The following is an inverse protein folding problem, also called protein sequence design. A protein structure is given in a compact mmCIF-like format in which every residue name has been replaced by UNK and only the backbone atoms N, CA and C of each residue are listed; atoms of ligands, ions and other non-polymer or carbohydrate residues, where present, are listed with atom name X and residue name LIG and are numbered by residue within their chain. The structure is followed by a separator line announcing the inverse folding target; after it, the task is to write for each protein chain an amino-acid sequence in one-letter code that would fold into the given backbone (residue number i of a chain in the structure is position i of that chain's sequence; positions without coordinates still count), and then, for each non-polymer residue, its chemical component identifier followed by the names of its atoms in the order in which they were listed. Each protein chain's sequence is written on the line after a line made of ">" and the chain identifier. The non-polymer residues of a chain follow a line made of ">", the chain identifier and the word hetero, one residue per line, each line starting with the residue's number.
data_IF_083214348899
#
_entry.id   IF_083214348899
#
_cell.length_a   1.000
_cell.length_b   1.000
_cell.length_c   1.000
_cell.angle_alpha   90.00
_cell.angle_beta   90.00
_cell.angle_gamma   90.00
#
_symmetry.space_group_name_H-M   'P 1'
#
loop_
_entity.id
_entity.type
_entity.pdbx_description
1 polymer ?
#
# COMPACT_ATOMS: atom_id res chain seq x y z
N UNK A 1 -17.99 -33.92 85.99
CA UNK A 1 -19.08 -33.46 84.80
C UNK A 1 -18.40 -31.95 84.27
N UNK A 2 -17.66 -32.07 83.57
CA UNK A 2 -16.64 -31.19 82.69
C UNK A 2 -16.00 -31.81 81.43
N UNK A 3 -16.26 -32.13 80.77
CA UNK A 3 -15.88 -32.52 79.87
C UNK A 3 -16.38 -32.32 77.85
N UNK A 4 -16.45 -31.09 77.34
CA UNK A 4 -17.48 -30.88 76.27
C UNK A 4 -17.86 -30.02 75.44
N UNK A 5 -16.52 -28.80 75.41
CA UNK A 5 -16.61 -27.70 74.35
C UNK A 5 -14.79 -27.52 74.19
N UNK A 6 -14.60 -27.99 73.29
CA UNK A 6 -13.22 -27.89 72.67
C UNK A 6 -13.08 -28.41 72.09
N UNK A 7 -13.23 -28.70 70.92
CA UNK A 7 -13.07 -29.18 69.15
C UNK A 7 -13.76 -28.71 68.09
N UNK A 8 -14.10 -27.45 68.17
CA UNK A 8 -14.87 -27.27 66.79
C UNK A 8 -14.58 -25.86 66.19
N UNK A 9 -13.44 -25.10 66.56
CA UNK A 9 -12.98 -23.98 66.21
C UNK A 9 -11.26 -23.77 65.61
N UNK A 10 -10.80 -25.57 65.69
CA UNK A 10 -9.21 -25.76 64.54
C UNK A 10 -9.57 -25.73 63.27
N UNK A 11 -10.64 -26.31 62.79
CA UNK A 11 -10.93 -27.39 61.26
C UNK A 11 -11.12 -26.24 60.27
N UNK A 12 -12.25 -25.60 60.80
CA UNK A 12 -12.94 -24.67 59.81
C UNK A 12 -11.49 -23.26 59.07
N UNK A 13 -10.55 -23.09 60.01
CA UNK A 13 -9.63 -22.10 59.42
C UNK A 13 -8.62 -23.13 57.91
N UNK A 14 -8.19 -24.33 58.43
CA UNK A 14 -7.60 -24.95 57.77
C UNK A 14 -8.16 -25.63 56.81
N UNK A 15 -9.80 -25.78 56.53
CA UNK A 15 -10.23 -25.87 55.17
C UNK A 15 -10.38 -24.89 54.26
N UNK A 16 -10.74 -22.97 54.71
CA UNK A 16 -10.63 -22.47 53.98
C UNK A 16 -9.40 -21.94 53.80
N UNK A 17 -8.41 -22.07 54.24
CA UNK A 17 -7.03 -21.82 53.34
C UNK A 17 -6.61 -22.78 52.46
N UNK A 18 -6.92 -24.31 52.67
CA UNK A 18 -6.44 -25.28 51.77
C UNK A 18 -7.67 -24.70 50.38
N UNK A 19 -8.96 -24.51 50.29
CA UNK A 19 -9.59 -23.66 49.67
C UNK A 19 -9.32 -22.53 48.73
N UNK A 20 -9.01 -21.46 49.41
CA UNK A 20 -8.56 -20.46 48.85
C UNK A 20 -7.12 -21.01 47.86
N UNK A 21 -5.84 -21.47 48.46
CA UNK A 21 -5.02 -22.60 47.71
C UNK A 21 -5.45 -22.77 46.37
N UNK A 22 -6.64 -23.64 46.54
CA UNK A 22 -6.94 -24.82 45.62
C UNK A 22 -7.70 -23.71 44.02
N UNK A 23 -8.19 -22.37 44.67
CA UNK A 23 -8.83 -21.76 44.01
C UNK A 23 -7.74 -20.74 43.66
N UNK A 24 -6.97 -20.18 44.08
CA UNK A 24 -5.63 -19.73 43.43
C UNK A 24 -5.00 -20.30 42.39
N UNK A 25 -4.57 -21.50 42.78
CA UNK A 25 -4.03 -22.82 41.69
C UNK A 25 -4.96 -22.88 40.93
N UNK A 26 -6.18 -22.68 41.03
CA UNK A 26 -6.77 -23.08 39.25
C UNK A 26 -6.86 -21.74 38.27
N UNK A 27 -6.51 -21.22 39.17
CA UNK A 27 -6.74 -19.33 38.33
C UNK A 27 -5.73 -18.95 37.94
N UNK A 28 -4.71 -19.50 38.48
CA UNK A 28 -2.83 -19.47 37.84
C UNK A 28 -2.88 -20.29 36.69
N UNK A 29 -3.95 -21.52 36.87
CA UNK A 29 -3.71 -22.15 35.54
C UNK A 29 -4.56 -22.46 34.74
N UNK A 30 -5.74 -21.20 34.50
CA UNK A 30 -6.55 -20.71 33.51
C UNK A 30 -6.06 -19.28 33.33
N UNK A 31 -4.74 -18.54 34.05
CA UNK A 31 -4.44 -17.53 33.31
C UNK A 31 -3.23 -17.71 32.28
N UNK A 32 -2.34 -18.59 32.61
CA UNK A 32 -1.38 -18.95 32.21
C UNK A 32 -1.39 -19.04 30.42
N UNK A 33 -1.90 -20.17 30.20
CA UNK A 33 -2.52 -20.53 28.52
C UNK A 33 -3.14 -19.53 27.93
N UNK A 34 -3.77 -18.43 28.48
CA UNK A 34 -4.37 -16.85 27.88
C UNK A 34 -2.90 -16.13 27.67
N UNK A 35 -2.37 -15.85 28.74
CA UNK A 35 -1.15 -14.59 28.83
C UNK A 35 -0.36 -15.52 27.34
N UNK A 36 0.10 -16.74 27.53
CA UNK A 36 1.14 -17.68 26.72
C UNK A 36 0.43 -17.17 25.13
N UNK A 37 -1.12 -17.68 25.05
CA UNK A 37 -1.37 -17.19 23.73
C UNK A 37 -1.63 -15.88 22.78
N UNK A 38 -1.57 -14.95 24.09
CA UNK A 38 -1.92 -13.97 23.48
C UNK A 38 -1.01 -12.82 23.37
N UNK A 39 0.30 -13.44 24.02
CA UNK A 39 1.95 -13.14 23.30
C UNK A 39 2.80 -13.36 22.43
N UNK A 40 1.84 -15.02 22.03
CA UNK A 40 2.14 -15.36 20.92
C UNK A 40 1.70 -14.89 19.80
N UNK A 41 0.04 -14.70 20.03
CA UNK A 41 -0.48 -14.07 19.10
C UNK A 41 0.11 -12.64 18.52
N UNK A 42 0.62 -11.53 19.58
CA UNK A 42 1.04 -10.61 19.55
C UNK A 42 2.83 -10.57 19.03
N UNK A 43 3.06 -11.62 19.04
CA UNK A 43 4.54 -11.75 18.30
C UNK A 43 4.01 -11.99 16.91
N UNK A 44 3.28 -13.66 16.34
CA UNK A 44 2.91 -13.42 15.52
C UNK A 44 2.55 -12.20 14.57
N UNK A 45 1.59 -10.99 15.04
CA UNK A 45 0.89 -10.15 14.39
C UNK A 45 1.90 -9.12 14.24
N UNK A 46 3.24 -8.96 15.40
CA UNK A 46 4.18 -7.86 14.73
C UNK A 46 5.02 -8.47 13.96
N UNK A 47 5.29 -9.82 13.75
CA UNK A 47 6.37 -10.27 12.70
C UNK A 47 5.73 -10.05 11.26
N UNK A 48 4.28 -10.48 11.04
CA UNK A 48 3.38 -9.91 10.03
C UNK A 48 3.51 -8.59 9.52
N UNK A 49 3.35 -7.57 10.58
CA UNK A 49 3.47 -6.44 10.29
C UNK A 49 5.10 -5.61 9.81
N UNK A 50 6.33 -6.64 10.41
CA UNK A 50 7.00 -6.36 10.02
C UNK A 50 7.97 -6.77 8.70
N UNK A 51 6.96 -7.80 7.98
CA UNK A 51 7.49 -8.57 6.96
C UNK A 51 6.71 -7.68 5.80
N UNK A 52 5.31 -7.12 6.35
CA UNK A 52 4.56 -6.54 5.08
C UNK A 52 5.04 -5.01 4.77
N UNK A 53 5.58 -4.56 5.95
CA UNK A 53 6.56 -3.28 5.67
C UNK A 53 7.75 -2.96 5.26
N UNK A 54 8.58 -4.56 5.10
CA UNK A 54 9.90 -4.98 4.12
C UNK A 54 9.12 -5.11 2.85
N UNK A 55 7.85 -5.72 2.37
CA UNK A 55 7.46 -6.00 1.04
C UNK A 55 7.11 -4.69 0.71
N UNK A 56 6.24 -3.65 1.30
CA UNK A 56 6.27 -2.45 1.37
C UNK A 56 7.43 -1.54 0.75
N UNK A 57 8.36 -1.55 1.47
CA UNK A 57 9.34 -1.28 1.38
C UNK A 57 10.25 -1.47 -0.13
N UNK A 58 10.13 -2.80 -0.17
CA UNK A 58 10.67 -3.56 -1.72
C UNK A 58 9.83 -3.00 -2.82
N UNK A 59 8.18 -2.79 -2.47
CA UNK A 59 7.24 -2.22 -3.90
C UNK A 59 7.55 -0.73 -4.05
N UNK A 60 8.06 -0.21 -2.94
CA UNK A 60 8.32 1.40 -3.16
C UNK A 60 9.45 1.73 -4.12
N UNK A 61 10.42 0.75 -4.11
CA UNK A 61 11.36 0.71 -4.86
C UNK A 61 11.74 1.12 -6.29
N UNK A 62 12.22 2.03 -6.82
CA UNK A 62 12.25 2.44 -8.34
C UNK A 62 12.36 1.14 -9.19
N UNK A 63 13.38 0.13 -8.04
CA UNK A 63 13.57 -0.97 -9.15
C UNK A 63 12.65 -2.09 -9.66
N UNK A 64 11.38 -1.85 -9.15
CA UNK A 64 10.18 -2.04 -8.94
C UNK A 64 9.54 -1.98 -10.47
N UNK A 65 9.91 -0.38 -10.66
CA UNK A 65 9.07 -0.08 -11.77
C UNK A 65 9.96 0.28 -13.02
N UNK A 66 10.86 -0.13 -12.27
CA UNK A 66 12.33 0.13 -13.67
C UNK A 66 12.06 -0.65 -15.13
N UNK A 67 11.32 -1.43 -15.48
CA UNK A 67 11.12 -1.87 -16.71
C UNK A 67 9.72 -0.90 -17.25
N UNK A 68 8.59 -0.10 -16.48
CA UNK A 68 7.73 0.50 -16.69
C UNK A 68 8.47 2.20 -17.39
N UNK A 69 9.51 2.77 -16.15
CA UNK A 69 10.19 3.75 -16.71
C UNK A 69 11.31 3.19 -18.15
N UNK A 70 11.70 2.53 -18.24
CA UNK A 70 12.09 2.41 -19.36
C UNK A 70 11.58 2.46 -20.96
N UNK A 71 10.25 1.44 -20.84
CA UNK A 71 8.81 1.41 -21.71
C UNK A 71 8.46 3.66 -21.88
N UNK A 72 8.49 4.02 -20.52
CA UNK A 72 8.05 5.24 -20.87
C UNK A 72 9.05 5.97 -21.82
N UNK A 73 10.63 5.89 -21.22
CA UNK A 73 11.50 6.62 -21.81
C UNK A 73 11.76 6.53 -23.36
N UNK A 74 11.50 4.85 -24.09
CA UNK A 74 11.51 4.22 -24.85
C UNK A 74 10.68 5.28 -26.21
N UNK A 75 9.20 5.55 -25.48
CA UNK A 75 7.91 5.96 -25.57
C UNK A 75 8.22 7.22 -26.04
N UNK A 76 8.87 7.90 -25.16
CA UNK A 76 9.73 9.39 -25.06
C UNK A 76 10.41 9.83 -25.86
N UNK A 77 11.49 8.83 -26.49
CA UNK A 77 12.46 9.17 -27.55
C UNK A 77 11.67 8.70 -28.56
N UNK A 78 10.76 7.63 -28.98
CA UNK A 78 10.09 7.96 -30.46
C UNK A 78 9.19 8.96 -30.51
N UNK A 79 8.56 9.64 -29.83
CA UNK A 79 7.63 10.68 -29.70
C UNK A 79 8.35 11.88 -30.37
N UNK A 80 9.84 12.17 -29.49
CA UNK A 80 10.31 13.13 -29.87
C UNK A 80 11.11 13.40 -30.86
N UNK A 81 11.31 11.99 -31.31
CA UNK A 81 11.63 11.43 -33.18
C UNK A 81 10.75 12.20 -34.08
N UNK A 82 9.46 11.71 -33.58
CA UNK A 82 8.33 11.81 -34.76
C UNK A 82 8.14 13.56 -34.26
N UNK A 83 8.19 14.28 -33.46
CA UNK A 83 8.17 15.92 -33.40
C UNK A 83 9.01 16.23 -34.25
N UNK A 84 10.54 16.20 -33.74
CA UNK A 84 11.45 16.37 -34.67
C UNK A 84 11.39 16.44 -36.10
N UNK A 85 10.92 15.27 -36.40
CA UNK A 85 11.24 14.68 -38.00
C UNK A 85 9.58 15.79 -38.81
N UNK A 86 8.37 15.49 -37.95
CA UNK A 86 7.48 16.77 -38.66
C UNK A 86 7.82 18.03 -38.65
N UNK A 87 8.04 18.74 -37.83
CA UNK A 87 8.81 19.85 -37.24
C UNK A 87 9.70 20.33 -38.89
N UNK A 88 11.08 19.37 -38.86
CA UNK A 88 11.47 19.64 -39.78
C UNK A 88 11.65 19.22 -40.92
N UNK A 89 10.10 18.65 -41.30
CA UNK A 89 9.59 18.23 -43.04
C UNK A 89 8.60 20.10 -43.17
N UNK A 90 7.88 20.29 -42.23
CA UNK A 90 6.92 21.23 -42.00
C UNK A 90 8.07 22.70 -42.62
N UNK A 91 8.78 22.89 -41.89
CA UNK A 91 10.10 23.69 -42.17
C UNK A 91 10.46 23.75 -43.69
N UNK A 92 10.67 22.65 -43.91
CA UNK A 92 11.37 22.55 -45.42
C UNK A 92 10.55 23.02 -46.55
N UNK A 93 8.88 21.95 -46.50
CA UNK A 93 8.58 22.23 -47.59
C UNK A 93 8.12 23.66 -47.35
N UNK A 94 7.66 24.42 -45.80
CA UNK A 94 7.37 26.25 -46.25
C UNK A 94 8.32 26.50 -47.11
N UNK A 95 9.24 26.26 -46.85
CA UNK A 95 10.48 27.10 -48.19
C UNK A 95 10.07 26.47 -49.74
N UNK A 96 9.34 26.16 -49.91
CA UNK A 96 8.85 25.82 -51.44
C UNK A 96 7.76 27.10 -52.27
N UNK A 97 7.94 27.80 -53.27
CA UNK A 97 7.47 28.55 -53.69
C UNK A 97 5.96 28.02 -54.59
N UNK A 98 5.48 27.41 -53.79
CA UNK A 98 4.05 26.84 -54.30
C UNK A 98 2.79 26.60 -53.14
N UNK A 99 1.87 27.40 -53.49
CA UNK A 99 0.97 27.33 -52.22
C UNK A 99 0.47 26.39 -51.64
N UNK A 100 0.36 24.96 -53.02
CA UNK A 100 -0.23 23.82 -51.68
C UNK A 100 1.36 23.41 -50.90
N UNK A 101 2.29 23.60 -50.57
CA UNK A 101 3.10 23.22 -49.67
C UNK A 101 2.99 24.16 -48.42
N UNK A 102 2.13 25.24 -48.55
CA UNK A 102 1.47 25.86 -47.47
C UNK A 102 1.05 24.90 -46.87
N UNK A 103 -0.20 24.41 -47.13
CA UNK A 103 -1.20 23.65 -46.95
C UNK A 103 -1.16 22.36 -46.08
N UNK A 104 0.27 21.76 -46.88
CA UNK A 104 0.65 20.70 -46.12
C UNK A 104 1.67 20.92 -44.88
N UNK A 105 2.66 22.19 -44.88
CA UNK A 105 3.64 22.62 -44.07
C UNK A 105 2.55 23.01 -42.65
N UNK A 106 1.62 23.51 -42.66
CA UNK A 106 0.47 23.64 -41.93
C UNK A 106 0.24 22.38 -41.37
N UNK A 107 -0.44 21.65 -41.81
CA UNK A 107 -0.93 20.15 -41.46
C UNK A 107 0.41 19.67 -40.80
N UNK A 108 1.49 19.58 -41.51
CA UNK A 108 2.43 19.01 -40.50
C UNK A 108 3.03 19.64 -39.39
N UNK A 109 2.69 20.85 -39.31
CA UNK A 109 2.86 21.71 -37.49
C UNK A 109 2.18 21.45 -36.90
N UNK A 110 0.84 21.06 -37.34
CA UNK A 110 -0.28 20.71 -36.39
C UNK A 110 0.14 19.30 -36.07
N UNK A 111 0.44 18.42 -36.63
CA UNK A 111 0.80 16.97 -35.91
C UNK A 111 2.21 17.00 -35.57
N UNK A 112 3.27 17.89 -35.32
CA UNK A 112 4.35 18.26 -34.50
C UNK A 112 3.52 18.81 -33.12
N UNK A 113 2.67 19.62 -32.69
CA UNK A 113 1.57 20.02 -32.15
C UNK A 113 1.34 18.76 -31.11
N UNK A 114 0.40 17.89 -31.79
CA UNK A 114 0.05 17.26 -31.24
C UNK A 114 1.18 15.89 -30.80
N UNK A 115 2.31 15.68 -30.90
CA UNK A 115 3.43 15.26 -30.23
C UNK A 115 3.46 15.94 -29.13
N UNK A 116 4.08 17.29 -29.11
CA UNK A 116 4.63 17.70 -27.96
C UNK A 116 3.10 17.42 -26.91
N UNK A 117 1.88 17.46 -27.23
CA UNK A 117 0.76 16.86 -26.20
C UNK A 117 1.18 15.38 -25.97
N UNK A 118 1.21 14.70 -26.31
CA UNK A 118 1.74 13.30 -26.26
C UNK A 118 2.72 12.86 -25.33
N UNK A 119 4.08 13.89 -25.27
CA UNK A 119 4.97 13.54 -24.86
C UNK A 119 4.82 14.60 -23.80
N UNK A 120 4.18 15.57 -23.46
CA UNK A 120 3.81 16.16 -22.16
C UNK A 120 2.90 14.81 -21.09
N UNK A 121 2.14 14.44 -21.78
CA UNK A 121 1.06 12.95 -21.14
C UNK A 121 2.45 12.34 -20.84
N UNK A 122 3.29 11.21 -21.17
CA UNK A 122 3.88 10.43 -21.09
C UNK A 122 5.23 10.92 -19.76
N UNK A 123 5.51 12.46 -19.72
CA UNK A 123 6.05 13.16 -18.79
C UNK A 123 5.37 12.83 -17.32
N UNK A 124 3.73 13.33 -17.43
CA UNK A 124 2.97 13.07 -16.61
C UNK A 124 2.53 11.87 -16.26
N UNK A 125 2.80 10.87 -16.44
CA UNK A 125 2.82 9.48 -16.17
C UNK A 125 3.60 9.16 -15.41
N UNK A 126 4.97 9.74 -16.04
CA UNK A 126 6.34 9.45 -15.45
C UNK A 126 6.13 9.79 -14.28
N UNK A 127 6.04 11.32 -14.13
CA UNK A 127 5.75 11.90 -12.80
C UNK A 127 4.88 11.26 -11.89
N UNK A 128 3.53 11.04 -12.31
CA UNK A 128 2.18 10.52 -11.19
C UNK A 128 3.19 8.64 -10.67
N UNK A 129 3.38 8.41 -11.94
CA UNK A 129 3.88 6.74 -11.31
C UNK A 129 4.94 7.37 -10.32
N UNK A 130 5.71 8.25 -10.41
CA UNK A 130 6.67 8.23 -9.15
C UNK A 130 6.17 9.06 -8.01
N UNK A 131 5.26 9.90 -7.89
CA UNK A 131 4.58 10.55 -6.95
C UNK A 131 3.87 10.04 -6.13
N UNK A 132 2.73 8.72 -7.11
CA UNK A 132 2.07 8.11 -6.59
C UNK A 132 2.55 6.56 -5.81
N UNK A 133 3.26 6.36 -6.48
CA UNK A 133 4.09 5.25 -6.08
C UNK A 133 4.75 5.52 -4.15
N UNK A 134 5.13 6.44 -4.64
CA UNK A 134 6.01 6.89 -3.29
C UNK A 134 4.99 7.68 -2.46
N UNK A 135 3.62 8.13 -2.57
CA UNK A 135 2.71 8.50 -1.68
C UNK A 135 1.54 6.59 -1.20
N UNK A 136 1.72 5.73 -2.06
CA UNK A 136 1.24 4.92 -1.87
C UNK A 136 1.89 3.83 -0.72
N UNK A 137 3.23 3.54 -1.19
CA UNK A 137 3.82 2.59 -0.62
C UNK A 137 4.73 3.69 0.84
N UNK A 138 5.26 4.70 0.80
CA UNK A 138 5.92 5.10 1.22
C UNK A 138 4.75 6.02 2.88
N UNK A 139 4.13 6.12 2.38
CA UNK A 139 3.34 6.86 3.41
C UNK A 139 1.52 6.20 3.66
N UNK A 140 0.66 6.12 2.76
CA UNK A 140 -1.01 5.29 2.72
C UNK A 140 -0.51 3.78 3.65
N UNK A 141 0.40 3.31 3.20
CA UNK A 141 0.39 1.47 3.76
C UNK A 141 0.75 1.08 4.76
N UNK A 142 1.98 2.34 5.19
CA UNK A 142 2.39 2.16 6.36
C UNK A 142 1.37 3.14 7.44
N UNK A 143 1.14 4.02 7.07
CA UNK A 143 -0.11 4.57 8.04
C UNK A 143 -1.35 3.62 8.09
N UNK A 144 -1.44 2.58 7.26
CA UNK A 144 -2.74 2.06 7.49
C UNK A 144 -2.41 0.44 8.39
N UNK A 145 -1.13 -0.09 8.12
CA UNK A 145 -0.90 -0.99 9.15
C UNK A 145 -0.47 -0.53 10.73
N UNK A 146 -0.03 1.08 10.62
CA UNK A 146 -0.15 1.48 12.26
C UNK A 146 -1.76 1.04 12.77
N UNK A 147 -2.42 1.62 11.76
CA UNK A 147 -3.93 1.86 12.00
C UNK A 147 -4.27 0.39 12.68
N UNK A 148 -4.10 -0.84 11.81
CA UNK A 148 -4.14 -1.91 11.94
C UNK A 148 -3.66 -2.55 13.42
N UNK A 149 -2.28 -2.55 13.47
CA UNK A 149 -1.30 -2.65 15.04
C UNK A 149 -2.37 -1.60 16.15
N UNK A 150 -2.79 -0.38 15.86
CA UNK A 150 -2.86 -0.08 17.09
C UNK A 150 -4.64 -0.73 17.11
N UNK A 151 -5.58 -0.88 16.46
CA UNK A 151 -6.27 -1.50 16.34
C UNK A 151 -6.66 -2.99 16.85
N UNK A 152 -5.31 -4.00 16.93
CA UNK A 152 -5.29 -4.97 17.24
C UNK A 152 -5.33 -5.13 18.77
N UNK A 153 -4.35 -3.78 18.95
CA UNK A 153 -3.83 -3.88 20.94
C UNK A 153 -5.57 -3.21 21.41
N UNK A 154 -6.40 -2.18 20.83
CA UNK A 154 -7.78 -1.78 21.73
C UNK A 154 -8.75 -3.08 22.05
N UNK A 155 -9.00 -3.09 23.11
CA UNK A 155 -9.77 -4.26 23.61
C UNK A 155 -10.73 -4.46 22.59
N UNK A 156 -11.14 -5.61 22.87
CA UNK A 156 -12.77 -5.96 21.90
C UNK A 156 -13.61 -5.63 22.72
N UNK A 157 -14.26 -4.69 21.85
CA UNK A 157 -15.94 -4.42 21.74
C UNK A 157 -16.12 -2.72 21.73
N UNK A 158 -15.08 -1.96 21.85
CA UNK A 158 -14.82 -0.83 21.43
C UNK A 158 -15.53 -0.15 20.16
N UNK A 159 -16.11 0.65 19.90
CA UNK A 159 -16.68 1.42 18.78
C UNK A 159 -15.35 2.14 18.12
N UNK A 160 -14.52 2.15 19.00
CA UNK A 160 -12.95 3.23 18.22
C UNK A 160 -12.42 2.25 17.39
N UNK A 161 -12.22 1.00 18.10
CA UNK A 161 -11.44 -0.66 16.98
C UNK A 161 -11.97 -0.82 15.71
N UNK A 162 -13.34 -1.05 15.79
CA UNK A 162 -14.43 -1.07 14.30
C UNK A 162 -14.26 0.32 13.63
N UNK A 163 -13.95 1.44 14.27
CA UNK A 163 -14.01 2.49 13.15
C UNK A 163 -12.30 2.53 12.44
N UNK A 164 -11.31 2.55 13.49
CA UNK A 164 -9.62 2.30 13.06
C UNK A 164 -9.64 1.10 12.20
N UNK A 165 -10.27 -0.10 12.18
CA UNK A 165 -10.02 -1.03 11.42
C UNK A 165 -10.71 -0.62 9.67
N UNK A 166 -11.64 0.23 10.05
CA UNK A 166 -12.47 0.68 8.72
C UNK A 166 -11.76 1.57 7.89
N UNK A 167 -11.03 2.54 8.93
CA UNK A 167 -10.31 3.59 8.17
C UNK A 167 -8.78 2.81 7.74
N UNK A 168 -8.44 1.85 8.28
CA UNK A 168 -7.50 1.09 8.03
C UNK A 168 -7.32 0.44 6.51
N UNK A 169 -8.41 -0.47 6.56
CA UNK A 169 -8.80 -1.08 5.44
C UNK A 169 -9.19 -0.03 4.03
N UNK A 170 -9.66 1.00 4.22
CA UNK A 170 -10.20 2.45 3.05
C UNK A 170 -8.78 2.45 2.38
N UNK A 171 -8.10 3.25 3.73
CA UNK A 171 -7.00 3.58 3.43
C UNK A 171 -5.57 2.59 2.48
N UNK A 172 -5.67 1.27 2.92
CA UNK A 172 -4.95 0.44 2.05
C UNK A 172 -5.57 0.32 0.82
N UNK A 173 -6.58 -0.36 0.78
CA UNK A 173 -7.75 -0.20 -0.41
C UNK A 173 -7.22 1.06 -1.22
N UNK A 174 -7.61 2.07 -1.14
CA UNK A 174 -6.97 3.28 -1.72
C UNK A 174 -5.70 3.77 -2.26
N UNK A 175 -4.27 2.82 -1.29
CA UNK A 175 -3.11 3.20 -1.67
C UNK A 175 -2.63 1.97 -2.77
N UNK A 176 -2.88 0.96 -2.31
CA UNK A 176 -2.99 -0.42 -3.33
C UNK A 176 -4.02 -0.17 -4.72
N UNK A 177 -4.80 0.80 -4.72
CA UNK A 177 -5.50 1.49 -6.33
C UNK A 177 -4.57 2.56 -6.63
N UNK A 178 -4.28 3.47 -5.90
CA UNK A 178 -3.29 4.37 -6.88
C UNK A 178 -1.78 3.80 -7.16
N UNK A 179 -1.42 2.55 -5.93
CA UNK A 179 -0.50 1.94 -7.09
C UNK A 179 -0.63 0.86 -8.23
N UNK A 180 -1.65 1.02 -8.12
CA UNK A 180 -1.96 -0.45 -9.76
C UNK A 180 -2.36 0.74 -10.63
N UNK A 181 -2.66 1.81 -10.50
CA UNK A 181 -3.21 2.81 -11.93
C UNK A 181 -2.35 3.13 -12.79
N UNK A 182 -1.35 3.52 -12.46
CA UNK A 182 0.08 3.43 -12.88
C UNK A 182 0.34 2.78 -14.10
N UNK A 183 0.66 1.58 -13.63
CA UNK A 183 1.10 0.52 -13.95
C UNK A 183 0.28 -0.41 -14.89
N UNK A 184 -1.15 -0.56 -14.01
CA UNK A 184 -1.70 -0.96 -14.95
C UNK A 184 -2.75 0.08 -16.37
N UNK A 185 -2.19 0.79 -16.40
CA UNK A 185 -2.49 2.01 -17.48
C UNK A 185 -1.38 1.57 -18.59
N UNK A 186 -0.51 1.62 -18.13
CA UNK A 186 1.41 1.25 -18.77
C UNK A 186 1.16 -0.02 -19.80
N UNK A 187 0.74 -1.24 -19.03
CA UNK A 187 0.56 -2.57 -19.38
C UNK A 187 -0.63 -2.42 -20.46
N UNK A 188 -1.34 -1.75 -19.94
CA UNK A 188 -2.44 -1.95 -20.87
C UNK A 188 -2.33 -0.89 -22.35
N UNK A 189 -1.91 -0.21 -22.38
CA UNK A 189 -1.28 0.36 -23.33
C UNK A 189 -0.14 -0.35 -24.57
N UNK A 190 0.62 -1.08 -24.30
CA UNK A 190 1.88 -2.03 -24.69
C UNK A 190 0.92 -3.23 -24.72
N UNK A 191 -0.26 -3.47 -24.45
CA UNK A 191 -0.82 -4.98 -24.92
C UNK A 191 -1.19 -4.45 -26.23
N UNK A 192 -2.14 -3.17 -26.15
CA UNK A 192 -2.55 -2.61 -27.53
C UNK A 192 -1.76 -2.49 -28.69
N UNK A 193 -0.62 -1.60 -28.24
CA UNK A 193 0.43 -1.85 -29.03
C UNK A 193 0.93 -2.97 -29.86
N UNK A 194 1.65 -4.28 -28.95
CA UNK A 194 1.19 -5.55 -29.65
C UNK A 194 0.02 -5.92 -30.47
N UNK A 195 -1.23 -5.64 -30.70
CA UNK A 195 -1.88 -6.20 -30.89
C UNK A 195 -1.97 -5.17 -32.71
N UNK A 196 -1.40 -4.54 -32.71
CA UNK A 196 -1.62 -3.88 -34.02
C UNK A 196 0.08 -3.63 -34.63
#
# INVERSE_FOLDING_TARGET
>A
MDDGIRLIGEDSGSELVFERVELEEERDLEERPLKSKMINAGVVVVAALISFLLLANIAASPSTYSGIYETLDEKKLNVMGLAATTTAASAAISVLPDDTGSAIANKLADFASYFVVILSVIYLEKFLLTTFGFLAFGILIPVACVLFAIAIFLRRGTLAKVNLQRLGTKLAAFGLALALVVPASVWLTDNIDKTF
#
